data_IF_843833910200
#
_entry.id   IF_843833910200
#
_cell.length_a   1.000
_cell.length_b   1.000
_cell.length_c   1.000
_cell.angle_alpha   90.00
_cell.angle_beta   90.00
_cell.angle_gamma   90.00
#
_symmetry.space_group_name_H-M   'P 1'
#
loop_
_entity.id
_entity.type
_entity.pdbx_description
1 polymer ?
#
# COMPACT_ATOMS: atom_id res chain seq x y z
N UNK A 1 -24.16 20.99 6.88
CA UNK A 1 -24.45 20.14 5.35
C UNK A 1 -25.39 19.48 4.91
N UNK A 2 -25.56 19.50 3.21
CA UNK A 2 -26.95 18.74 2.81
C UNK A 2 -26.37 17.41 3.14
N UNK A 3 -27.38 16.60 3.27
CA UNK A 3 -27.39 14.80 2.81
C UNK A 3 -26.79 14.61 1.57
N UNK A 4 -27.78 14.97 0.55
CA UNK A 4 -27.65 14.99 -0.72
C UNK A 4 -25.88 15.28 -1.27
N UNK A 5 -25.50 16.53 -0.79
CA UNK A 5 -24.06 16.51 -1.23
C UNK A 5 -22.98 15.58 -0.47
N UNK A 6 -23.34 15.60 0.71
CA UNK A 6 -22.24 14.21 1.51
C UNK A 6 -22.24 12.84 0.35
N UNK A 7 -23.66 12.07 0.04
CA UNK A 7 -23.80 11.07 -0.71
C UNK A 7 -23.27 11.35 -2.28
N UNK A 8 -23.15 12.60 -2.57
CA UNK A 8 -22.60 12.65 -3.92
C UNK A 8 -21.20 12.27 -3.63
N UNK A 9 -20.99 13.21 -2.69
CA UNK A 9 -18.98 13.10 -2.53
C UNK A 9 -18.70 11.67 -2.23
N UNK A 10 -19.65 10.89 -1.11
CA UNK A 10 -19.31 9.32 -0.86
C UNK A 10 -18.98 8.19 -1.84
N UNK A 11 -20.07 9.20 -2.88
CA UNK A 11 -20.24 7.94 -4.52
C UNK A 11 -18.76 7.99 -5.18
N UNK A 12 -18.68 9.63 -5.27
CA UNK A 12 -17.61 10.25 -6.24
C UNK A 12 -16.14 9.07 -5.51
N UNK A 13 -16.11 9.32 -4.20
CA UNK A 13 -14.71 8.58 -3.80
C UNK A 13 -14.53 7.37 -4.00
N UNK A 14 -15.76 6.67 -3.68
CA UNK A 14 -16.09 5.14 -3.99
C UNK A 14 -15.66 4.47 -4.96
N UNK A 15 -16.13 5.48 -6.31
CA UNK A 15 -15.81 5.13 -8.16
C UNK A 15 -14.41 5.49 -8.56
N UNK A 16 -13.86 6.76 -7.47
CA UNK A 16 -12.66 6.95 -7.79
C UNK A 16 -11.50 6.19 -7.31
N UNK A 17 -11.71 6.04 -5.96
CA UNK A 17 -10.55 5.32 -4.69
C UNK A 17 -11.02 3.61 -4.48
N UNK A 18 -12.27 3.54 -4.30
CA UNK A 18 -13.20 2.41 -3.62
C UNK A 18 -13.41 2.75 -2.13
N UNK A 19 -12.75 3.57 -1.18
CA UNK A 19 -13.04 4.34 -0.44
C UNK A 19 -14.75 4.34 0.02
N UNK A 20 -14.63 3.61 1.05
CA UNK A 20 -16.34 3.71 1.75
C UNK A 20 -16.67 4.67 2.81
N UNK A 21 -17.53 5.68 2.46
CA UNK A 21 -17.80 7.05 3.65
C UNK A 21 -18.62 6.81 4.06
N UNK A 22 -19.02 6.10 5.50
CA UNK A 22 -19.93 6.36 5.88
C UNK A 22 -20.81 7.45 7.08
N UNK A 23 -21.39 7.55 6.63
CA UNK A 23 -22.29 8.94 7.71
C UNK A 23 -21.18 9.16 9.23
N UNK A 24 -20.62 7.87 9.66
CA UNK A 24 -19.87 8.08 11.16
C UNK A 24 -18.92 8.96 10.79
N UNK A 25 -18.12 8.79 9.31
CA UNK A 25 -16.85 9.57 9.29
C UNK A 25 -17.10 10.90 8.69
N UNK A 26 -18.41 11.58 8.63
CA UNK A 26 -18.36 13.44 8.09
C UNK A 26 -17.75 14.21 8.59
N UNK A 27 -17.10 14.16 9.66
CA UNK A 27 -15.71 14.98 9.87
C UNK A 27 -14.47 14.82 9.41
N UNK A 28 -14.27 13.81 8.61
CA UNK A 28 -13.50 13.24 7.88
C UNK A 28 -13.50 14.50 6.85
N UNK A 29 -14.73 14.98 6.04
CA UNK A 29 -15.13 15.90 4.81
C UNK A 29 -14.10 17.35 5.62
N UNK A 30 -14.58 17.76 6.85
CA UNK A 30 -14.41 19.07 7.03
C UNK A 30 -13.28 19.24 7.78
N UNK A 31 -12.89 18.24 8.47
CA UNK A 31 -11.08 18.40 8.66
C UNK A 31 -10.03 18.39 7.78
N UNK A 32 -10.12 17.48 6.79
CA UNK A 32 -9.41 17.25 4.84
C UNK A 32 -9.54 17.99 4.00
N UNK A 33 -10.60 18.42 4.04
CA UNK A 33 -11.43 19.18 2.93
C UNK A 33 -11.32 20.78 3.71
N UNK A 34 -11.38 21.02 4.49
CA UNK A 34 -11.73 22.55 5.15
C UNK A 34 -10.81 23.46 4.08
N UNK A 35 -9.58 23.58 4.53
CA UNK A 35 -8.36 24.05 3.89
C UNK A 35 -8.81 24.39 2.93
N UNK A 36 -8.71 23.04 1.95
CA UNK A 36 -8.78 22.57 0.09
C UNK A 36 -9.96 24.08 0.05
N UNK A 37 -11.49 23.92 0.48
CA UNK A 37 -12.32 24.40 0.15
C UNK A 37 -12.08 26.01 0.19
N UNK A 38 -11.09 26.93 1.99
CA UNK A 38 -11.00 27.77 1.66
C UNK A 38 -10.26 28.62 0.86
N UNK A 39 -9.18 27.27 0.33
CA UNK A 39 -8.17 28.12 -0.38
C UNK A 39 -8.83 28.01 -2.16
N UNK A 40 -9.79 27.49 -2.28
CA UNK A 40 -10.44 27.52 -3.43
C UNK A 40 -11.40 28.06 -3.61
N UNK A 41 -11.80 28.51 -2.64
CA UNK A 41 -12.93 29.64 -2.59
C UNK A 41 -14.56 28.79 -2.75
N UNK A 42 -14.43 27.62 -2.40
CA UNK A 42 -15.88 26.65 -2.42
C UNK A 42 -16.59 27.49 -1.13
N UNK A 43 -17.72 27.10 -1.27
CA UNK A 43 -18.78 27.82 -0.49
C UNK A 43 -19.02 26.23 0.39
N UNK A 44 -19.46 25.56 0.10
CA UNK A 44 -20.12 24.74 0.33
C UNK A 44 -19.64 23.31 -0.42
N UNK A 45 -20.08 22.50 0.48
CA UNK A 45 -19.79 20.86 -0.27
C UNK A 45 -20.82 20.81 -1.48
N UNK A 46 -21.37 21.12 -1.24
CA UNK A 46 -22.46 20.79 -2.85
C UNK A 46 -21.80 21.41 -4.16
N UNK A 47 -21.21 23.11 -3.59
CA UNK A 47 -20.41 23.62 -4.81
C UNK A 47 -19.21 22.69 -5.23
N UNK A 48 -18.62 22.04 -3.83
CA UNK A 48 -17.59 21.12 -4.17
C UNK A 48 -17.47 20.32 -4.90
N UNK A 49 -18.88 19.47 -4.75
CA UNK A 49 -19.52 18.18 -5.59
C UNK A 49 -19.83 18.70 -7.13
N UNK A 50 -20.35 19.89 -6.99
CA UNK A 50 -20.80 20.38 -8.59
C UNK A 50 -19.22 20.58 -9.35
N UNK A 51 -18.24 21.33 -8.78
CA UNK A 51 -16.85 21.65 -9.41
C UNK A 51 -15.92 20.43 -9.61
N UNK A 52 -16.01 19.39 -8.52
CA UNK A 52 -15.37 17.97 -8.90
C UNK A 52 -16.27 16.83 -10.08
N UNK A 53 -17.26 17.12 -10.18
CA UNK A 53 -18.02 16.87 -10.99
C UNK A 53 -18.25 17.50 -12.43
N UNK A 54 -17.56 18.30 -12.50
CA UNK A 54 -17.16 19.22 -14.13
C UNK A 54 -15.98 18.74 -15.19
N UNK A 55 -16.14 18.99 -16.38
CA UNK A 55 -15.21 18.56 -17.08
C UNK A 55 -13.43 19.15 -17.05
N UNK A 56 -13.97 20.76 -16.06
CA UNK A 56 -12.80 21.31 -15.71
C UNK A 56 -12.17 21.19 -14.28
N UNK A 57 -12.76 20.08 -13.66
CA UNK A 57 -13.11 19.92 -12.29
C UNK A 57 -11.56 18.57 -11.66
N UNK A 58 -11.41 18.06 -13.04
CA UNK A 58 -10.21 16.95 -12.52
C UNK A 58 -9.15 17.09 -11.56
N UNK A 59 -8.37 18.09 -11.75
CA UNK A 59 -6.76 18.29 -10.60
C UNK A 59 -7.60 18.69 -9.64
N UNK A 60 -8.96 19.15 -9.05
CA UNK A 60 -9.33 19.70 -7.89
C UNK A 60 -9.95 18.05 -7.17
N UNK A 61 -10.62 17.38 -8.24
CA UNK A 61 -10.93 16.01 -8.32
C UNK A 61 -9.81 15.09 -7.55
N UNK A 62 -8.96 15.07 -8.20
CA UNK A 62 -7.40 14.08 -7.83
C UNK A 62 -7.20 15.03 -6.25
N UNK A 63 -7.14 15.67 -5.71
CA UNK A 63 -6.56 16.45 -4.79
C UNK A 63 -7.87 16.07 -3.89
N UNK A 64 -9.44 15.91 -3.39
CA UNK A 64 -9.83 15.83 -3.22
C UNK A 64 -9.92 14.13 -2.86
N UNK A 65 -9.72 13.27 -3.96
CA UNK A 65 -9.50 12.14 -3.38
C UNK A 65 -8.47 11.96 -2.53
N UNK A 66 -7.32 12.46 -2.93
CA UNK A 66 -5.49 12.17 -2.30
C UNK A 66 -6.29 12.53 -0.76
N UNK A 67 -6.93 13.94 -0.40
CA UNK A 67 -6.67 14.39 1.11
C UNK A 67 -7.62 13.52 1.67
N UNK A 68 -8.77 12.69 0.85
CA UNK A 68 -9.63 11.66 1.58
C UNK A 68 -9.05 10.47 2.15
N UNK A 69 -7.52 10.07 1.18
CA UNK A 69 -7.25 8.73 1.96
C UNK A 69 -6.39 9.21 3.10
N UNK A 70 -6.33 7.35 3.83
CA UNK A 70 -5.99 7.58 5.38
C UNK A 70 -4.38 6.63 5.23
N UNK A 71 -3.41 7.62 5.66
CA UNK A 71 -2.36 7.22 5.28
C UNK A 71 -1.40 6.66 6.62
N UNK A 72 -1.82 5.84 7.55
CA UNK A 72 -1.18 5.47 8.44
C UNK A 72 -0.34 4.67 8.44
N UNK A 73 1.55 4.58 8.35
CA UNK A 73 1.83 3.26 8.23
C UNK A 73 3.34 3.80 9.01
N UNK A 74 4.18 2.90 9.50
CA UNK A 74 5.44 2.61 10.53
C UNK A 74 6.41 1.55 10.19
N UNK A 75 7.54 1.81 10.08
CA UNK A 75 8.43 0.90 9.64
C UNK A 75 8.01 -0.53 10.86
N UNK A 76 8.49 -1.74 9.87
CA UNK A 76 8.17 -3.27 10.14
C UNK A 76 7.06 -3.16 10.97
N UNK A 77 5.91 -2.40 10.05
CA UNK A 77 4.30 -2.52 11.02
C UNK A 77 3.82 -4.04 10.97
N UNK A 78 3.36 -4.44 12.57
CA UNK A 78 2.99 -5.82 12.86
C UNK A 78 4.02 -6.47 13.55
N UNK A 79 5.46 -6.68 12.73
CA UNK A 79 6.56 -7.52 12.57
C UNK A 79 6.50 -8.62 12.28
N UNK A 80 5.68 -9.72 12.44
CA UNK A 80 5.58 -11.10 12.22
C UNK A 80 5.59 -11.19 10.27
N UNK A 81 4.61 -9.88 9.35
CA UNK A 81 4.78 -10.09 7.91
C UNK A 81 6.47 -10.14 8.14
N UNK A 82 7.00 -9.56 8.05
CA UNK A 82 8.33 -8.89 7.75
C UNK A 82 9.67 -10.00 8.19
N UNK A 83 9.08 -10.56 9.22
CA UNK A 83 10.00 -11.65 9.82
C UNK A 83 9.80 -12.40 8.59
N UNK A 84 8.54 -13.40 8.14
CA UNK A 84 8.25 -14.35 7.16
C UNK A 84 8.80 -13.97 5.84
N UNK A 85 8.90 -12.70 6.05
CA UNK A 85 9.53 -12.71 4.81
C UNK A 85 11.50 -12.83 4.49
N UNK A 86 11.74 -12.73 5.79
CA UNK A 86 13.45 -12.43 6.16
C UNK A 86 13.86 -14.53 6.20
N UNK A 87 13.07 -15.17 6.94
CA UNK A 87 13.20 -16.27 7.17
C UNK A 87 12.43 -17.33 6.43
N UNK A 88 11.29 -17.14 5.72
CA UNK A 88 10.79 -17.83 4.98
C UNK A 88 10.90 -17.98 4.00
N UNK A 89 9.83 -16.80 2.92
CA UNK A 89 9.89 -16.22 1.93
C UNK A 89 10.44 -16.03 0.78
N UNK A 90 11.95 -14.84 1.77
CA UNK A 90 12.56 -15.03 0.52
C UNK A 90 14.04 -16.00 -0.06
N UNK A 91 13.98 -16.86 0.87
CA UNK A 91 15.01 -17.96 1.22
C UNK A 91 14.28 -18.99 -0.02
N UNK A 92 12.85 -19.09 0.21
CA UNK A 92 12.42 -20.35 -0.66
C UNK A 92 12.00 -19.92 -2.03
N UNK A 93 11.81 -18.29 -2.47
CA UNK A 93 12.06 -17.79 -3.93
C UNK A 93 13.18 -18.21 -4.20
N UNK A 94 14.54 -17.41 -3.30
CA UNK A 94 15.66 -17.41 -4.18
C UNK A 94 16.33 -18.73 -4.20
N UNK A 95 15.77 -19.88 -3.91
CA UNK A 95 15.82 -21.49 -4.54
C UNK A 95 15.51 -21.82 -5.15
N UNK A 96 14.07 -21.67 -5.49
CA UNK A 96 13.63 -21.79 -6.42
C UNK A 96 13.36 -21.44 -7.93
N UNK A 97 13.76 -19.80 -7.82
CA UNK A 97 14.08 -18.89 -9.08
C UNK A 97 15.70 -19.63 -9.77
N UNK A 98 15.81 -19.80 -10.94
CA UNK A 98 17.01 -19.78 -11.72
C UNK A 98 17.98 -18.80 -11.78
N UNK A 99 19.33 -19.03 -11.72
CA UNK A 99 20.26 -17.98 -11.61
C UNK A 99 19.87 -16.89 -12.40
N UNK A 100 20.33 -15.70 -12.52
CA UNK A 100 20.07 -14.54 -12.90
C UNK A 100 18.13 -13.86 -12.77
N UNK A 101 17.44 -15.05 -12.65
CA UNK A 101 16.15 -14.31 -12.29
C UNK A 101 15.48 -13.55 -11.38
N UNK A 102 14.99 -12.46 -11.53
CA UNK A 102 14.99 -11.91 -9.96
C UNK A 102 13.45 -11.84 -9.14
N UNK A 103 13.68 -11.43 -8.00
CA UNK A 103 12.50 -11.41 -7.53
C UNK A 103 11.77 -10.48 -6.90
N UNK A 104 10.71 -10.12 -7.51
CA UNK A 104 9.73 -9.27 -7.92
C UNK A 104 9.10 -8.91 -6.42
N UNK A 105 9.49 -7.79 -5.45
CA UNK A 105 7.95 -7.06 -4.66
C UNK A 105 7.20 -6.34 -4.85
N UNK A 106 6.13 -6.32 -4.65
CA UNK A 106 4.93 -4.64 -4.29
C UNK A 106 4.29 -4.76 -3.39
N UNK A 107 5.19 -3.04 -2.65
CA UNK A 107 4.19 -2.80 -2.14
C UNK A 107 3.12 -2.31 -1.63
N UNK A 108 1.99 -2.70 -2.16
CA UNK A 108 0.54 -2.06 -2.63
C UNK A 108 0.29 -0.89 -1.23
N UNK A 109 -0.46 0.42 -1.71
CA UNK A 109 -0.64 1.35 -0.94
C UNK A 109 0.65 1.47 -0.44
N UNK A 110 1.44 2.10 -0.61
CA UNK A 110 3.04 2.00 0.20
C UNK A 110 2.87 3.38 1.47
N UNK A 111 2.17 4.08 1.02
CA UNK A 111 1.97 5.41 1.63
C UNK A 111 3.20 6.01 1.42
N UNK A 112 3.57 6.49 2.90
CA UNK A 112 4.99 7.32 3.44
C UNK A 112 6.16 6.38 2.28
N UNK A 113 6.27 5.64 2.50
CA UNK A 113 7.71 4.77 1.82
C UNK A 113 8.01 3.50 3.17
N UNK A 114 7.84 3.61 4.31
CA UNK A 114 8.18 2.80 5.43
C UNK A 114 8.06 1.31 4.97
N UNK A 115 6.94 1.22 4.31
CA UNK A 115 6.63 -0.71 4.15
C UNK A 115 7.56 -1.05 3.17
N UNK A 116 7.90 -0.62 2.28
CA UNK A 116 8.86 -0.93 0.82
C UNK A 116 10.29 -0.25 1.45
N UNK A 117 10.27 0.48 1.97
CA UNK A 117 11.88 0.46 3.09
C UNK A 117 12.01 -0.42 3.97
N UNK A 118 11.31 -0.57 4.73
CA UNK A 118 11.57 -2.18 6.01
C UNK A 118 11.81 -3.05 4.63
N UNK A 119 11.23 -3.66 3.71
CA UNK A 119 11.44 -4.72 2.93
C UNK A 119 13.04 -4.35 2.51
N UNK A 120 13.40 -3.54 2.02
CA UNK A 120 14.54 -3.24 1.60
C UNK A 120 15.76 -3.45 2.46
N UNK A 121 15.31 -2.76 3.82
CA UNK A 121 16.16 -3.13 4.60
C UNK A 121 16.53 -4.63 4.30
N UNK A 122 15.38 -5.60 4.50
CA UNK A 122 15.35 -6.63 4.78
C UNK A 122 16.01 -7.78 3.43
N UNK A 123 16.26 -6.88 2.73
CA UNK A 123 16.87 -7.50 1.20
C UNK A 123 18.72 -7.08 1.44
N UNK A 124 18.65 -5.99 2.15
CA UNK A 124 20.23 -5.54 2.09
C UNK A 124 21.07 -6.28 3.41
N UNK A 125 20.38 -6.95 4.41
CA UNK A 125 20.40 -7.45 5.79
C UNK A 125 20.60 -9.17 4.75
N UNK A 126 19.87 -9.20 3.71
CA UNK A 126 20.06 -11.03 3.36
C UNK A 126 20.86 -10.94 2.28
N UNK A 127 21.46 -10.10 1.76
CA UNK A 127 22.95 -9.77 0.53
C UNK A 127 23.86 -11.56 1.09
N UNK A 128 24.22 -11.52 2.46
CA UNK A 128 25.48 -12.83 2.82
C UNK A 128 24.76 -14.34 1.99
N UNK A 129 23.66 -14.39 2.41
CA UNK A 129 23.37 -15.39 1.53
C UNK A 129 22.27 -15.33 0.38
N UNK A 130 22.00 -14.42 -0.04
CA UNK A 130 21.37 -14.01 -1.30
C UNK A 130 22.20 -13.53 -2.35
N UNK A 131 23.22 -13.50 -2.28
CA UNK A 131 24.54 -13.27 -3.33
C UNK A 131 24.00 -12.01 -4.55
N UNK A 132 24.14 -12.12 -5.50
CA UNK A 132 24.44 -11.48 -6.53
C UNK A 132 22.98 -11.00 -7.31
N UNK A 133 21.75 -11.79 -6.17
CA UNK A 133 20.31 -12.39 -6.89
C UNK A 133 19.78 -10.69 -6.44
N UNK A 134 19.23 -10.63 -8.20
CA UNK A 134 18.09 -8.77 -8.11
C UNK A 134 17.07 -8.84 -7.54
N UNK A 135 16.70 -8.40 -6.76
CA UNK A 135 15.16 -7.82 -6.04
C UNK A 135 15.07 -7.04 -6.39
N UNK A 136 14.00 -6.94 -6.67
CA UNK A 136 12.60 -5.54 -7.19
C UNK A 136 12.17 -4.91 -6.49
N UNK A 137 12.25 -3.92 -5.86
CA UNK A 137 10.75 -3.46 -5.09
C UNK A 137 9.94 -2.30 -5.91
N UNK A 138 8.91 -2.26 -5.87
CA UNK A 138 8.08 -1.37 -6.76
C UNK A 138 7.04 -0.84 -5.29
N UNK A 139 7.26 0.12 -4.86
CA UNK A 139 6.49 0.59 -3.50
C UNK A 139 5.33 1.27 -5.26
N UNK A 140 3.89 1.44 -4.89
CA UNK A 140 2.48 2.01 -5.54
C UNK A 140 1.58 2.90 -4.25
N UNK A 141 1.22 3.78 -4.76
CA UNK A 141 0.24 4.61 -4.25
C UNK A 141 -0.49 5.64 -5.09
N UNK A 142 -1.83 5.65 -4.76
CA UNK A 142 -2.64 6.99 -4.98
C UNK A 142 -2.25 8.55 -4.67
N UNK A 143 -1.94 8.64 -3.77
CA UNK A 143 -1.29 9.85 -3.68
C UNK A 143 -0.09 10.25 -4.06
N UNK A 144 0.08 11.18 -4.54
CA UNK A 144 0.92 11.54 -5.04
C UNK A 144 1.83 12.21 -3.89
N UNK A 145 1.43 12.78 -3.11
CA UNK A 145 1.90 13.66 -1.80
C UNK A 145 2.94 12.41 -0.89
N UNK A 146 2.23 11.25 -0.36
CA UNK A 146 2.78 10.18 0.11
C UNK A 146 4.04 9.45 -0.89
N UNK A 147 3.95 9.62 -1.82
CA UNK A 147 4.97 9.24 -2.91
C UNK A 147 5.98 10.59 -2.68
N UNK A 148 6.02 11.72 -2.84
CA UNK A 148 6.97 12.29 -3.01
C UNK A 148 7.81 12.01 -2.14
N UNK A 149 7.06 12.18 -0.96
CA UNK A 149 7.67 11.69 0.32
C UNK A 149 8.35 11.04 0.70
N UNK A 150 7.91 9.93 0.20
CA UNK A 150 8.67 8.58 -0.17
C UNK A 150 10.23 8.55 -0.75
N UNK A 151 9.93 8.99 -1.76
CA UNK A 151 11.03 9.26 -2.67
C UNK A 151 12.08 10.03 -1.89
N UNK A 152 11.71 10.90 -0.85
CA UNK A 152 12.24 11.64 -0.37
C UNK A 152 13.57 11.05 0.67
N UNK A 153 12.98 10.10 1.44
CA UNK A 153 12.86 9.40 2.05
C UNK A 153 13.58 10.07 3.62
N UNK A 154 12.71 11.20 4.21
CA UNK A 154 13.34 11.72 5.20
C UNK A 154 12.22 11.65 6.02
N UNK A 155 12.10 11.23 7.33
CA UNK A 155 11.49 10.84 8.21
C UNK A 155 11.61 12.02 9.22
N UNK A 156 10.38 11.86 10.40
CA UNK A 156 10.70 12.87 11.90
C UNK A 156 11.33 11.95 12.78
N UNK A 157 11.97 12.33 14.33
CA UNK A 157 12.58 11.07 15.30
C UNK A 157 11.51 10.73 15.59
N UNK A 158 9.89 10.99 15.58
CA UNK A 158 9.10 10.00 15.93
C UNK A 158 8.46 8.58 15.05
N UNK A 159 8.59 8.93 13.94
CA UNK A 159 8.69 8.19 12.79
C UNK A 159 9.63 6.96 12.75
N UNK A 160 11.17 7.25 12.57
CA UNK A 160 12.23 6.42 12.91
C UNK A 160 12.32 5.79 14.24
N UNK A 161 11.60 5.99 15.36
CA UNK A 161 11.28 5.44 16.56
C UNK A 161 10.58 4.17 16.67
N UNK A 162 9.47 4.38 15.61
CA UNK A 162 8.01 3.49 15.56
C UNK A 162 8.14 2.42 14.88
N UNK A 163 8.64 1.19 15.47
CA UNK A 163 8.65 -0.08 14.86
C UNK A 163 10.48 -0.41 14.51
N UNK A 164 11.22 0.43 13.96
CA UNK A 164 12.36 0.54 13.18
C UNK A 164 13.27 0.27 14.32
N UNK A 165 14.16 -1.43 13.91
CA UNK A 165 14.73 -1.55 15.21
C UNK A 165 16.57 -0.50 15.25
N UNK A 166 16.85 -0.32 16.41
CA UNK A 166 17.71 0.40 16.60
C UNK A 166 19.27 0.28 15.91
N UNK A 167 19.31 -1.42 15.77
CA UNK A 167 20.98 -1.34 14.64
C UNK A 167 20.37 -1.11 13.55
N UNK A 168 19.40 -1.10 12.91
CA UNK A 168 19.04 -0.57 11.02
C UNK A 168 18.91 1.19 11.82
N UNK A 169 18.58 1.81 12.50
CA UNK A 169 18.62 3.18 12.25
C UNK A 169 19.64 3.97 12.31
N UNK A 170 20.78 3.06 12.87
CA UNK A 170 22.10 3.45 13.32
C UNK A 170 22.98 3.03 11.73
N UNK A 171 22.54 1.92 11.07
CA UNK A 171 22.55 1.62 9.80
C UNK A 171 22.41 2.40 8.75
N UNK A 172 21.19 3.12 8.84
CA UNK A 172 20.49 3.03 7.44
C UNK A 172 20.24 4.43 7.17
N UNK A 173 20.49 5.06 9.08
CA UNK A 173 19.99 6.35 8.54
C UNK A 173 20.91 7.48 8.80
N UNK A 174 20.73 8.69 8.53
CA UNK A 174 21.64 9.50 9.18
C UNK A 174 20.66 10.85 9.64
N UNK A 175 21.49 11.38 10.98
CA UNK A 175 20.21 12.96 11.31
C UNK A 175 20.73 13.98 10.65
N UNK A 176 20.08 14.38 10.30
CA UNK A 176 19.83 15.75 9.63
C UNK A 176 18.88 17.29 10.07
N UNK A 177 19.13 17.64 10.96
CA UNK A 177 18.64 18.51 11.76
C UNK A 177 17.72 17.73 12.70
N UNK A 178 16.46 17.99 12.64
CA UNK A 178 15.27 17.17 13.69
C UNK A 178 14.87 16.36 13.01
N UNK A 179 15.39 15.85 11.75
CA UNK A 179 14.90 14.56 10.75
C UNK A 179 16.06 13.79 10.51
N UNK A 180 15.58 12.74 9.88
CA UNK A 180 16.34 11.50 9.90
C UNK A 180 16.41 11.40 8.60
N UNK A 181 17.57 10.95 7.81
CA UNK A 181 17.46 10.70 5.80
C UNK A 181 17.88 9.24 5.81
N UNK A 182 17.19 8.67 5.15
CA UNK A 182 17.55 7.25 4.84
C UNK A 182 18.71 7.29 3.91
N UNK A 183 19.72 6.51 3.94
CA UNK A 183 20.35 6.61 2.97
C UNK A 183 20.42 6.03 1.88
N UNK A 184 21.07 6.55 0.44
CA UNK A 184 20.88 6.83 -0.85
C UNK A 184 20.84 5.42 -1.22
N UNK A 185 21.91 4.35 -0.73
CA UNK A 185 21.86 2.92 -1.52
C UNK A 185 20.24 2.32 -0.71
N UNK A 186 19.43 2.26 0.26
CA UNK A 186 18.04 1.84 0.31
C UNK A 186 17.38 2.68 -0.40
N UNK A 187 17.24 3.60 -0.63
CA UNK A 187 16.02 4.24 -1.60
C UNK A 187 15.85 3.96 -2.70
N UNK A 188 17.57 3.77 -3.20
CA UNK A 188 17.52 3.20 -4.63
C UNK A 188 16.96 1.87 -5.18
N UNK A 189 17.07 0.94 -4.23
CA UNK A 189 16.30 -0.03 -3.98
C UNK A 189 14.95 -0.41 -4.11
N UNK A 190 14.21 1.15 -3.98
CA UNK A 190 12.27 0.98 -4.46
C UNK A 190 12.33 1.77 -5.56
N UNK A 191 11.37 1.52 -6.45
CA UNK A 191 11.18 1.96 -7.26
C UNK A 191 9.25 3.13 -7.15
N UNK A 192 9.06 3.74 -7.44
CA UNK A 192 7.89 4.78 -7.04
C UNK A 192 7.20 5.03 -7.56
N UNK A 193 5.69 4.12 -7.73
CA UNK A 193 4.84 4.63 -8.96
C UNK A 193 3.61 5.13 -8.42
N UNK A 194 2.61 6.00 -8.93
CA UNK A 194 1.24 6.57 -8.97
C UNK A 194 0.31 5.35 -9.43
N UNK A 195 -0.29 4.76 -8.42
CA UNK A 195 -1.13 3.73 -8.88
C UNK A 195 -2.55 3.78 -8.35
N UNK A 196 -3.13 3.14 -9.41
CA UNK A 196 -4.89 3.32 -8.41
C UNK A 196 -5.15 1.50 -8.23
N UNK A 197 -5.14 0.89 -6.72
CA UNK A 197 -5.62 -0.51 -7.27
C UNK A 197 -6.59 -1.01 -7.73
N UNK A 198 -7.90 0.12 -8.15
CA UNK A 198 -9.05 -0.40 -8.90
C UNK A 198 -8.53 -0.29 -10.26
N UNK A 199 -7.30 0.16 -10.65
CA UNK A 199 -7.19 0.06 -12.02
C UNK A 199 -6.72 -1.22 -12.58
N UNK A 200 -6.05 -1.09 -13.97
CA UNK A 200 -5.59 -2.63 -14.58
C UNK A 200 -4.24 -2.64 -14.28
N UNK A 201 -4.07 -3.76 -13.81
CA UNK A 201 -2.34 -3.82 -13.01
C UNK A 201 -1.72 -4.86 -13.89
N UNK A 202 -2.31 -4.97 -15.20
CA UNK A 202 -1.29 -5.41 -15.96
C UNK A 202 0.14 -4.79 -16.16
N UNK A 203 0.17 -3.64 -16.63
CA UNK A 203 1.06 -2.60 -16.34
C UNK A 203 2.33 -2.89 -15.69
N UNK A 204 2.50 -3.04 -14.12
CA UNK A 204 3.17 -3.34 -12.95
C UNK A 204 4.06 -4.67 -13.50
N UNK A 205 3.08 -5.11 -14.08
CA UNK A 205 3.69 -6.95 -14.57
C UNK A 205 3.63 -8.00 -13.31
N UNK A 206 4.28 -8.79 -13.64
CA UNK A 206 3.97 -9.88 -12.24
C UNK A 206 4.99 -9.87 -10.99
N UNK A 207 4.67 -10.16 -9.76
CA UNK A 207 5.41 -10.02 -8.59
C UNK A 207 5.33 -11.77 -7.45
N UNK A 208 6.61 -11.96 -7.04
CA UNK A 208 6.81 -13.41 -6.51
C UNK A 208 6.04 -12.47 -4.68
N UNK A 209 5.73 -11.23 -4.57
CA UNK A 209 6.03 -10.96 -2.71
C UNK A 209 4.95 -10.01 -3.58
N UNK A 210 3.89 -9.94 -2.51
CA UNK A 210 2.92 -8.62 -2.43
C UNK A 210 2.20 -8.17 -1.24
N UNK A 211 2.42 -7.14 -0.96
CA UNK A 211 1.95 -6.95 0.50
C UNK A 211 1.00 -5.68 -0.05
N UNK A 212 -0.10 -6.06 0.42
CA UNK A 212 -1.61 -5.23 0.15
C UNK A 212 -1.84 -5.18 2.14
N UNK A 213 -1.89 -4.19 2.74
CA UNK A 213 -1.44 -4.32 3.72
C UNK A 213 -2.54 -2.77 4.42
N UNK A 214 -3.35 -3.14 5.40
CA UNK A 214 -4.30 -1.56 6.07
C UNK A 214 -5.02 -1.08 4.70
N UNK A 215 -5.11 -0.89 3.55
CA UNK A 215 -5.98 -0.66 2.71
C UNK A 215 -7.16 -1.33 2.33
N UNK A 216 -7.29 -2.83 2.44
CA UNK A 216 -8.71 -3.32 1.78
C UNK A 216 -9.90 -2.64 2.78
N UNK A 217 -9.14 -2.70 4.17
CA UNK A 217 -10.15 -1.93 5.13
C UNK A 217 -11.23 -0.91 4.77
N UNK A 218 -10.69 -0.13 3.70
CA UNK A 218 -11.55 0.87 3.14
C UNK A 218 -12.77 0.64 2.02
N UNK A 219 -12.47 -0.44 1.53
CA UNK A 219 -13.23 -1.45 0.65
C UNK A 219 -14.67 -1.61 0.48
N UNK A 220 -15.69 -1.52 0.01
CA UNK A 220 -16.52 -3.05 0.53
C UNK A 220 -15.95 -4.41 -0.08
N UNK A 221 -16.94 -5.12 0.18
CA UNK A 221 -16.43 -6.42 0.00
C UNK A 221 -16.52 -6.36 -1.55
N UNK A 222 -17.58 -6.43 -2.89
CA UNK A 222 -17.00 -6.50 -3.93
C UNK A 222 -16.03 -5.86 -4.53
N UNK A 223 -15.11 -4.70 -4.17
CA UNK A 223 -14.01 -4.14 -4.22
C UNK A 223 -12.66 -4.59 -4.11
N UNK A 224 -13.28 -4.97 -2.78
CA UNK A 224 -12.34 -6.29 -2.07
C UNK A 224 -11.68 -7.44 -3.10
N UNK A 225 -12.64 -8.17 -3.37
CA UNK A 225 -12.91 -9.70 -4.31
C UNK A 225 -12.30 -9.09 -5.47
N UNK A 226 -12.69 -7.90 -5.96
CA UNK A 226 -12.24 -7.70 -7.29
C UNK A 226 -10.56 -7.30 -7.35
N UNK A 227 -10.10 -6.83 -6.24
CA UNK A 227 -8.66 -6.14 -6.41
C UNK A 227 -7.78 -7.61 -5.51
N UNK A 228 -8.19 -8.35 -4.68
CA UNK A 228 -7.41 -9.92 -4.73
C UNK A 228 -7.57 -10.72 -6.03
N UNK A 229 -8.45 -10.83 -6.46
CA UNK A 229 -8.92 -11.48 -7.57
C UNK A 229 -7.50 -10.99 -8.66
N UNK A 230 -7.32 -9.67 -9.31
CA UNK A 230 -6.68 -9.04 -9.78
C UNK A 230 -4.96 -9.36 -9.21
N UNK A 231 -4.59 -8.83 -8.10
CA UNK A 231 -3.31 -9.04 -7.71
C UNK A 231 -3.24 -10.83 -7.51
N UNK A 232 -3.91 -11.86 -7.87
CA UNK A 232 -3.32 -13.03 -7.67
C UNK A 232 -3.54 -13.33 -8.71
N UNK A 233 -4.02 -12.86 -10.34
CA UNK A 233 -3.88 -13.05 -11.48
C UNK A 233 -1.86 -12.80 -11.73
N UNK A 234 -1.63 -11.28 -11.37
CA UNK A 234 -0.51 -10.90 -11.39
C UNK A 234 0.60 -11.43 -10.53
N UNK A 235 0.52 -12.82 -10.05
CA UNK A 235 1.72 -13.86 -8.68
C UNK A 235 1.60 -15.34 -9.67
N UNK A 236 3.10 -15.77 -9.28
CA UNK A 236 2.90 -16.88 -10.09
C UNK A 236 1.95 -18.21 -8.49
N UNK A 237 1.83 -19.01 -8.70
CA UNK A 237 1.48 -20.19 -8.04
C UNK A 237 2.20 -20.28 -6.39
N UNK A 238 3.71 -19.90 -6.84
CA UNK A 238 4.84 -19.72 -5.47
C UNK A 238 4.77 -18.86 -4.51
N UNK A 239 3.63 -17.51 -4.87
CA UNK A 239 3.88 -16.17 -4.51
C UNK A 239 3.72 -16.41 -3.39
N UNK A 240 3.69 -14.97 -2.67
CA UNK A 240 3.45 -14.84 -1.28
C UNK A 240 2.51 -13.43 -1.02
N UNK A 241 1.27 -13.27 -0.59
CA UNK A 241 0.80 -12.72 -0.25
C UNK A 241 0.16 -12.12 0.92
N UNK A 242 0.88 -11.16 1.65
CA UNK A 242 0.61 -10.27 2.79
C UNK A 242 -0.53 -9.18 3.13
N UNK A 243 -1.38 -8.96 3.86
CA UNK A 243 -2.53 -8.62 4.62
C UNK A 243 -2.20 -7.96 5.73
N UNK A 244 -2.70 -7.05 5.96
CA UNK A 244 -2.75 -6.35 7.57
C UNK A 244 -3.66 -7.12 8.54
N UNK A 245 -3.33 -6.79 9.53
CA UNK A 245 -3.91 -8.00 10.86
C UNK A 245 -5.43 -7.70 11.10
N UNK A 246 -6.12 -6.48 10.66
CA UNK A 246 -7.67 -6.91 10.38
C UNK A 246 -8.43 -6.87 9.04
N UNK A 247 -7.60 -7.64 8.25
CA UNK A 247 -7.94 -7.94 6.69
C UNK A 247 -7.58 -9.13 6.49
N UNK A 248 -8.50 -10.03 5.80
CA UNK A 248 -8.55 -11.79 5.68
C UNK A 248 -9.31 -11.57 4.23
N UNK A 249 -9.08 -13.19 3.79
CA UNK A 249 -9.27 -13.31 2.15
C UNK A 249 -10.61 -14.44 2.85
N UNK A 250 -11.26 -14.53 3.67
CA UNK A 250 -12.05 -15.66 4.42
C UNK A 250 -13.45 -14.29 4.09
N UNK A 251 -14.38 -15.37 3.13
CA UNK A 251 -15.52 -14.76 2.61
C UNK A 251 -15.58 -14.09 1.83
N UNK A 252 -14.40 -13.75 1.16
CA UNK A 252 -14.40 -12.57 0.29
C UNK A 252 -13.74 -12.77 -1.16
N UNK A 253 -13.16 -14.10 -1.18
CA UNK A 253 -11.76 -14.75 -2.61
C UNK A 253 -11.66 -16.42 -2.18
N UNK A 254 -11.80 -16.87 -3.30
CA UNK A 254 -10.99 -18.44 -3.26
C UNK A 254 -9.78 -18.27 -3.92
N UNK A 255 -9.28 -17.15 -4.54
CA UNK A 255 -7.98 -17.09 -5.01
C UNK A 255 -6.54 -17.45 -4.17
N UNK A 256 -7.07 -17.30 -3.22
CA UNK A 256 -5.89 -17.20 -1.51
C UNK A 256 -5.95 -18.05 -0.74
N UNK A 257 -5.19 -18.84 -0.11
CA UNK A 257 -5.32 -19.66 1.30
C UNK A 257 -4.17 -18.92 2.22
N UNK A 258 -4.90 -19.30 3.46
CA UNK A 258 -4.35 -18.47 4.38
C UNK A 258 -3.10 -19.91 4.61
N UNK A 259 -1.88 -19.27 4.83
CA UNK A 259 -0.36 -19.92 5.46
C UNK A 259 -0.50 -20.60 6.79
N UNK A 260 -0.78 -21.58 7.50
CA UNK A 260 -0.80 -22.52 8.32
C UNK A 260 -0.20 -21.73 9.40
N UNK A 261 -0.12 -21.46 10.82
CA UNK A 261 0.28 -21.10 11.49
C UNK A 261 0.76 -19.12 11.53
N UNK A 262 1.01 -19.02 9.88
CA UNK A 262 1.28 -17.52 9.61
C UNK A 262 -0.29 -16.15 9.41
N UNK A 263 -0.44 -15.51 10.45
CA UNK A 263 -1.25 -14.55 10.43
C UNK A 263 -0.84 -13.85 9.77
N UNK A 264 -1.79 -13.05 8.57
CA UNK A 264 -1.43 -12.46 7.57
C UNK A 264 -1.36 -12.61 6.19
N UNK A 265 -0.52 -14.02 6.20
CA UNK A 265 -0.01 -14.42 4.89
C UNK A 265 -0.49 -15.46 4.23
N UNK A 266 -0.65 -15.52 3.17
CA UNK A 266 -1.58 -16.22 2.23
C UNK A 266 -0.98 -16.37 0.53
N UNK A 267 -1.26 -17.73 -0.01
CA UNK A 267 -0.37 -17.92 -1.51
C UNK A 267 -1.91 -18.33 -2.27
N UNK A 268 -1.48 -18.10 -3.44
CA UNK A 268 -2.44 -18.11 -4.41
C UNK A 268 -2.66 -20.09 -4.79
N UNK A 269 -3.99 -19.78 -4.85
CA UNK A 269 -4.46 -21.23 -5.10
C UNK A 269 -4.61 -21.39 -6.59
N UNK A 270 -4.12 -22.50 -7.13
CA UNK A 270 -4.48 -22.98 -8.49
C UNK A 270 -5.36 -23.68 -9.02
N UNK A 271 -6.21 -22.60 -9.15
CA UNK A 271 -8.02 -23.45 -9.85
C UNK A 271 -8.94 -23.10 -8.64
N UNK A 272 -10.40 -23.49 -8.92
CA UNK A 272 -11.56 -22.63 -7.97
C UNK A 272 -11.11 -24.29 -6.92
N UNK A 273 -11.46 -23.62 -5.88
CA UNK A 273 -11.48 -24.84 -4.89
C UNK A 273 -12.89 -25.18 -4.52
N UNK A 274 -13.27 -25.79 -4.95
CA UNK A 274 -14.50 -26.84 -4.57
C UNK A 274 -14.37 -26.46 -3.36
N UNK A 275 -15.68 -25.95 -2.72
CA UNK A 275 -15.79 -25.78 -1.31
C UNK A 275 -16.04 -27.51 -0.73
N UNK A 276 -15.11 -27.55 0.62
CA UNK A 276 -15.02 -28.91 0.98
C UNK A 276 -16.93 -28.93 2.28
N UNK A 277 -18.22 -29.55 1.73
CA UNK A 277 -18.59 -29.39 2.74
C UNK A 277 -19.00 -29.64 4.38
#
# INVERSE_FOLDING_TARGET
>A
MSQAAFSALAAFLHARSGLVLGPDKLYLVETRLGALMKREKIADLGALVARISSPTGEALAREVVELMTTNETFFFRDGKPFDHVKTTALKRLHAARPPGQPIRIWSAACSTGQEAYSLAMIVDEARPWLGDRRVEIIGTDLSRDVLARAREGLYSQFEVQRGLPIQMLVKYFRQEGASWRLCEAIRAMVTWREFNLLGDLRPLGRFDIVFCRNVLIYFDQPTKARVLAAIAAQMPPDGVLYLGGAETVLGITDRFAAVAGERGVYEPVAGPRTAAA
#
